data_IF_765421456769
#
_entry.id   IF_765421456769
#
_cell.length_a   1.000
_cell.length_b   1.000
_cell.length_c   1.000
_cell.angle_alpha   90.00
_cell.angle_beta   90.00
_cell.angle_gamma   90.00
#
_symmetry.space_group_name_H-M   'P 1'
#
loop_
_entity.id
_entity.type
_entity.pdbx_description
1 polymer ?
#
# COMPACT_ATOMS: atom_id res chain seq x y z
N UNK A 1 -20.49 -14.00 -6.16
CA UNK A 1 -19.62 -14.52 -4.92
C UNK A 1 -18.81 -15.14 -6.60
N UNK A 2 -17.14 -14.47 -5.90
CA UNK A 2 -15.78 -14.84 -6.92
C UNK A 2 -15.86 -16.38 -6.14
N UNK A 3 -14.98 -17.24 -7.25
CA UNK A 3 -15.07 -18.74 -7.13
C UNK A 3 -13.48 -19.04 -7.36
N UNK A 4 -13.10 -20.17 -6.27
CA UNK A 4 -11.48 -20.63 -6.55
C UNK A 4 -12.20 -22.52 -7.06
N UNK A 5 -11.33 -23.08 -8.15
CA UNK A 5 -10.90 -24.06 -8.03
C UNK A 5 -9.73 -25.13 -7.20
N UNK A 6 -8.93 -24.01 -7.19
CA UNK A 6 -7.83 -24.81 -6.42
C UNK A 6 -8.37 -25.13 -4.67
N UNK A 7 -8.04 -26.17 -4.68
CA UNK A 7 -8.57 -27.30 -3.03
C UNK A 7 -7.49 -27.27 -2.48
N UNK A 8 -6.84 -26.94 -0.79
CA UNK A 8 -6.19 -27.95 -0.59
C UNK A 8 -6.20 -29.49 -0.10
N UNK A 9 -5.39 -30.34 -0.46
CA UNK A 9 -5.18 -31.91 -0.39
C UNK A 9 -5.02 -32.08 1.18
N UNK A 10 -5.43 -33.06 1.64
CA UNK A 10 -5.38 -34.02 3.04
C UNK A 10 -5.06 -32.57 4.59
N UNK A 11 -6.12 -32.14 4.31
CA UNK A 11 -6.05 -30.84 5.46
C UNK A 11 -6.94 -31.28 6.61
N UNK A 12 -7.77 -32.25 6.61
CA UNK A 12 -8.22 -33.29 8.06
C UNK A 12 -7.68 -33.23 8.90
N UNK A 13 -7.94 -33.46 10.11
CA UNK A 13 -7.17 -33.67 11.16
C UNK A 13 -6.60 -34.68 11.67
N UNK A 14 -7.22 -35.69 10.85
CA UNK A 14 -6.96 -36.99 10.87
C UNK A 14 -6.31 -37.46 9.30
N UNK A 15 -5.89 -36.74 8.82
CA UNK A 15 -5.14 -37.12 7.17
C UNK A 15 -4.11 -37.75 7.00
N UNK A 16 -3.57 -38.85 6.52
CA UNK A 16 -2.54 -39.29 6.23
C UNK A 16 -1.08 -39.15 5.51
N UNK A 17 -0.66 -38.37 6.95
CA UNK A 17 0.20 -37.25 6.55
C UNK A 17 1.56 -37.52 7.21
N UNK A 18 2.71 -36.99 6.89
CA UNK A 18 3.93 -37.44 8.03
C UNK A 18 3.56 -36.45 8.86
N UNK A 19 4.30 -36.69 10.22
CA UNK A 19 4.18 -35.64 11.12
C UNK A 19 5.49 -34.58 10.52
N UNK A 20 5.12 -33.18 11.43
CA UNK A 20 6.52 -32.16 10.68
C UNK A 20 7.86 -32.47 11.02
N UNK A 21 8.06 -33.19 12.11
CA UNK A 21 9.62 -33.40 12.75
C UNK A 21 10.42 -34.80 11.60
N UNK A 22 9.29 -35.58 11.64
CA UNK A 22 9.52 -36.95 10.95
C UNK A 22 10.03 -36.02 9.36
N UNK A 23 8.80 -35.40 8.62
CA UNK A 23 9.22 -34.94 7.44
C UNK A 23 10.49 -34.16 6.86
N UNK A 24 10.83 -33.22 8.10
CA UNK A 24 12.22 -32.02 8.16
C UNK A 24 13.36 -33.33 8.55
N UNK A 25 13.37 -34.52 9.14
CA UNK A 25 14.09 -35.31 9.06
C UNK A 25 14.83 -36.34 8.10
N UNK A 26 13.74 -36.21 6.79
CA UNK A 26 13.67 -37.02 5.82
C UNK A 26 14.80 -37.11 4.53
N UNK A 27 15.53 -37.75 4.67
CA UNK A 27 16.83 -37.50 3.69
C UNK A 27 16.32 -36.83 2.06
N UNK A 28 14.88 -37.60 1.91
CA UNK A 28 14.53 -37.20 0.40
C UNK A 28 14.13 -36.20 0.27
N UNK A 29 14.34 -35.04 1.28
CA UNK A 29 14.08 -33.39 1.45
C UNK A 29 15.22 -32.88 0.42
N UNK A 30 16.24 -33.39 0.69
CA UNK A 30 17.55 -32.95 -0.13
C UNK A 30 17.62 -33.41 -1.38
N UNK A 31 17.44 -34.54 -1.54
CA UNK A 31 18.18 -35.71 -2.40
C UNK A 31 16.69 -36.41 -3.58
N UNK A 32 15.58 -35.51 -3.72
CA UNK A 32 14.15 -36.62 -3.77
C UNK A 32 14.13 -37.82 -3.37
N UNK A 33 13.42 -38.48 -4.24
CA UNK A 33 12.72 -40.03 -4.20
C UNK A 33 13.51 -40.72 -5.36
N UNK A 34 14.88 -40.71 -4.76
CA UNK A 34 16.01 -42.11 -5.87
C UNK A 34 15.54 -43.31 -6.07
N UNK A 35 14.90 -44.19 -5.52
CA UNK A 35 14.61 -45.27 -5.51
C UNK A 35 13.54 -45.99 -4.39
N UNK A 36 13.02 -47.19 -4.95
CA UNK A 36 11.99 -47.50 -3.88
C UNK A 36 10.84 -47.19 -4.03
N UNK A 37 10.06 -47.35 -3.04
CA UNK A 37 8.81 -47.21 -3.01
C UNK A 37 8.59 -45.56 -1.97
N UNK A 38 7.81 -44.60 -2.35
CA UNK A 38 7.45 -43.96 -1.06
C UNK A 38 6.12 -43.68 -0.10
N UNK A 39 6.24 -43.71 0.46
CA UNK A 39 5.24 -43.81 1.79
C UNK A 39 3.84 -42.87 1.53
N UNK A 40 2.65 -43.48 0.81
CA UNK A 40 1.24 -42.43 0.97
C UNK A 40 1.23 -40.88 1.94
N UNK A 41 2.06 -41.44 2.95
CA UNK A 41 2.09 -40.20 4.07
C UNK A 41 3.09 -39.06 3.63
N UNK A 42 3.96 -39.21 3.21
CA UNK A 42 5.30 -38.62 2.08
C UNK A 42 4.76 -38.12 1.12
N UNK A 43 4.12 -38.68 0.62
CA UNK A 43 3.38 -38.43 -1.03
C UNK A 43 2.53 -37.14 -0.52
N UNK A 44 1.37 -37.67 0.33
CA UNK A 44 0.44 -36.93 0.43
C UNK A 44 0.82 -35.09 1.81
N UNK A 45 2.03 -35.37 2.50
CA UNK A 45 2.85 -34.20 2.87
C UNK A 45 3.41 -33.44 1.46
N UNK A 46 4.22 -33.99 0.89
CA UNK A 46 4.26 -33.15 -0.30
C UNK A 46 3.21 -32.23 -1.39
N UNK A 47 2.22 -32.83 -1.21
CA UNK A 47 0.83 -32.61 -2.02
C UNK A 47 0.26 -31.62 -1.25
N UNK A 48 -0.14 -31.68 0.27
CA UNK A 48 -0.67 -31.04 0.96
C UNK A 48 0.52 -29.28 0.76
N UNK A 49 1.70 -29.50 0.93
CA UNK A 49 1.91 -28.24 1.52
C UNK A 49 2.22 -27.46 -0.11
N UNK A 50 2.22 -28.18 -1.40
CA UNK A 50 2.04 -27.16 -2.66
C UNK A 50 0.71 -27.08 -2.92
N UNK A 51 -0.36 -27.81 -2.53
CA UNK A 51 -1.97 -27.39 -2.77
C UNK A 51 -2.44 -26.45 -1.60
N UNK A 52 -1.83 -26.44 -0.74
CA UNK A 52 -2.39 -25.19 0.56
C UNK A 52 -1.71 -24.04 -0.06
N UNK A 53 -0.62 -23.30 -0.44
CA UNK A 53 -0.19 -22.42 -1.31
C UNK A 53 -0.72 -22.12 -2.43
N UNK A 54 -1.13 -23.24 -3.03
CA UNK A 54 -1.90 -22.95 -4.63
C UNK A 54 -3.60 -22.39 -4.18
N UNK A 55 -4.02 -22.97 -3.53
CA UNK A 55 -5.29 -22.72 -2.84
C UNK A 55 -5.51 -21.26 -2.32
N UNK A 56 -4.44 -21.01 -1.00
CA UNK A 56 -3.84 -19.63 -1.04
C UNK A 56 -4.10 -18.59 -1.77
N UNK A 57 -3.64 -19.24 -2.75
CA UNK A 57 -3.43 -18.26 -3.70
C UNK A 57 -4.06 -17.72 -4.55
N UNK A 58 -4.55 -18.78 -4.81
CA UNK A 58 -6.15 -18.13 -5.73
C UNK A 58 -7.09 -17.97 -5.09
N UNK A 59 -7.43 -18.59 -3.66
CA UNK A 59 -8.37 -17.20 -3.17
C UNK A 59 -7.90 -16.25 -2.85
N UNK A 60 -7.14 -15.78 -2.47
CA UNK A 60 -6.27 -14.15 -2.57
C UNK A 60 -6.33 -13.64 -3.96
N UNK A 61 -6.09 -14.09 -4.96
CA UNK A 61 -6.45 -13.68 -5.71
C UNK A 61 -7.68 -13.37 -6.90
N UNK A 62 -8.91 -14.18 -6.54
CA UNK A 62 -10.20 -14.48 -6.72
C UNK A 62 -10.43 -13.43 -5.56
N UNK A 63 -10.49 -13.34 -4.49
CA UNK A 63 -11.11 -12.10 -3.50
C UNK A 63 -10.60 -10.81 -3.78
N UNK A 64 -9.29 -10.53 -4.31
CA UNK A 64 -8.82 -9.18 -4.39
C UNK A 64 -9.09 -8.55 -5.88
N UNK A 65 -9.20 -9.48 -6.77
CA UNK A 65 -8.98 -9.28 -8.58
C UNK A 65 -10.99 -9.11 -8.55
N UNK A 66 -11.50 -9.70 -7.82
CA UNK A 66 -12.97 -9.88 -8.20
C UNK A 66 -13.01 -10.90 -9.24
N UNK A 67 -12.22 -11.52 -9.79
CA UNK A 67 -12.38 -12.37 -10.71
C UNK A 67 -12.26 -13.92 -10.60
N UNK A 68 -13.44 -14.84 -10.99
CA UNK A 68 -13.01 -16.07 -10.41
C UNK A 68 -11.19 -16.80 -11.55
N UNK A 69 -11.05 -17.73 -10.63
CA UNK A 69 -9.99 -18.26 -10.84
C UNK A 69 -9.94 -19.79 -10.59
N UNK A 70 -10.12 -20.28 -12.14
CA UNK A 70 -10.70 -21.80 -12.48
C UNK A 70 -9.27 -22.16 -12.96
N UNK A 71 -9.43 -23.66 -12.36
CA UNK A 71 -8.00 -24.58 -12.64
C UNK A 71 -8.61 -25.19 -14.40
N UNK A 72 -8.23 -24.44 -15.56
CA UNK A 72 -8.39 -24.72 -16.81
C UNK A 72 -6.90 -24.46 -17.35
N UNK A 73 -5.88 -24.40 -17.24
CA UNK A 73 -4.40 -24.32 -17.80
C UNK A 73 -3.78 -23.18 -18.19
N UNK A 74 -4.79 -22.22 -17.94
CA UNK A 74 -4.52 -20.79 -18.40
C UNK A 74 -3.99 -19.79 -17.44
N UNK A 75 -2.49 -20.08 -17.12
CA UNK A 75 -1.14 -19.80 -16.57
C UNK A 75 -1.09 -18.58 -16.70
N UNK A 76 -1.45 -17.48 -18.37
CA UNK A 76 -1.51 -16.60 -17.94
C UNK A 76 -2.27 -15.37 -17.57
N UNK A 77 -3.49 -15.98 -18.03
CA UNK A 77 -4.55 -15.46 -17.37
C UNK A 77 -4.61 -15.44 -15.77
N UNK A 78 -4.11 -16.60 -15.08
CA UNK A 78 -3.94 -16.28 -13.65
C UNK A 78 -3.19 -15.37 -13.45
N UNK A 79 -1.63 -15.05 -13.64
CA UNK A 79 -1.15 -14.07 -14.09
C UNK A 79 -1.61 -12.66 -13.84
N UNK A 80 -2.22 -12.50 -14.73
CA UNK A 80 -3.01 -11.17 -15.04
C UNK A 80 -4.13 -11.05 -14.05
N UNK A 81 -4.92 -11.71 -13.13
CA UNK A 81 -5.74 -11.72 -12.31
C UNK A 81 -4.82 -11.58 -11.03
N UNK A 82 -3.92 -12.28 -10.52
CA UNK A 82 -2.27 -11.99 -9.60
C UNK A 82 -1.98 -10.43 -9.57
N UNK A 83 -1.94 -10.38 -11.03
CA UNK A 83 -1.31 -8.88 -11.27
C UNK A 83 -2.46 -7.39 -10.91
N UNK A 84 -3.67 -7.83 -11.15
CA UNK A 84 -4.83 -7.30 -10.77
C UNK A 84 -4.95 -7.07 -8.90
N UNK A 85 -5.12 -8.48 -8.42
CA UNK A 85 -5.23 -8.41 -7.21
C UNK A 85 -4.40 -8.04 -6.32
N UNK A 86 -3.13 -8.08 -6.63
CA UNK A 86 -1.61 -7.10 -6.11
C UNK A 86 -2.03 -5.40 -6.22
N UNK A 87 -2.10 -5.30 -7.18
CA UNK A 87 -2.45 -3.97 -7.35
C UNK A 87 -3.44 -3.05 -6.69
N UNK A 88 -4.58 -4.27 -6.21
CA UNK A 88 -5.08 -3.41 -4.78
C UNK A 88 -4.80 -3.57 -3.20
N UNK A 89 -3.48 -3.99 -3.31
CA UNK A 89 -3.13 -4.14 -2.01
C UNK A 89 -2.02 -3.45 -1.95
N UNK A 90 -1.23 -3.39 -3.36
CA UNK A 90 0.29 -2.59 -3.27
C UNK A 90 -0.07 -1.30 -4.24
N UNK A 91 0.44 -0.41 -3.98
CA UNK A 91 0.37 1.00 -4.66
C UNK A 91 1.35 0.18 -5.86
N UNK A 92 1.18 0.51 -7.77
CA UNK A 92 2.13 0.80 -8.68
C UNK A 92 3.24 1.81 -8.00
N UNK A 93 4.65 1.28 -8.17
CA UNK A 93 5.81 1.98 -8.55
C UNK A 93 5.17 3.06 -9.42
N UNK A 94 4.96 4.19 -8.82
CA UNK A 94 4.95 5.79 -9.18
C UNK A 94 5.89 6.68 -9.17
N UNK A 95 6.80 7.27 -10.46
CA UNK A 95 7.93 8.05 -10.36
C UNK A 95 7.77 9.30 -9.29
N UNK A 96 6.70 9.91 -9.06
CA UNK A 96 5.80 10.90 -8.54
C UNK A 96 6.50 10.58 -7.32
N UNK A 97 5.70 9.07 -6.29
CA UNK A 97 5.79 8.68 -5.33
C UNK A 97 6.96 8.11 -4.83
N UNK A 98 7.64 7.74 -5.79
CA UNK A 98 9.50 7.43 -5.64
C UNK A 98 10.42 8.48 -5.18
N UNK A 99 10.18 10.25 -5.92
CA UNK A 99 10.74 11.37 -5.96
C UNK A 99 10.16 11.49 -4.42
N UNK A 100 9.05 11.53 -3.63
CA UNK A 100 8.39 11.80 -2.91
C UNK A 100 9.56 10.82 -1.55
N UNK A 101 9.33 9.87 -1.88
CA UNK A 101 9.75 8.77 -1.23
C UNK A 101 11.51 8.74 -0.85
N UNK A 102 12.37 9.04 -1.70
CA UNK A 102 13.70 9.29 -1.87
C UNK A 102 13.81 10.59 -1.09
N UNK A 103 13.12 11.55 -0.40
CA UNK A 103 13.22 13.05 0.47
C UNK A 103 14.13 12.24 1.82
N UNK A 104 14.98 12.83 2.09
CA UNK A 104 15.56 12.76 3.45
C UNK A 104 14.24 13.51 4.13
N UNK A 105 13.12 12.85 4.77
CA UNK A 105 12.27 13.37 5.86
C UNK A 105 13.17 13.89 7.11
N UNK A 106 12.44 15.08 8.06
CA UNK A 106 12.74 15.74 8.94
C UNK A 106 11.47 16.29 9.38
N UNK A 107 11.58 16.85 10.67
CA UNK A 107 10.70 17.60 11.32
C UNK A 107 10.83 19.17 11.12
N UNK A 108 9.75 19.76 10.62
CA UNK A 108 9.78 21.32 9.96
C UNK A 108 10.00 21.28 8.97
N UNK A 109 10.02 19.98 7.89
CA UNK A 109 10.40 20.11 6.45
C UNK A 109 9.09 20.04 5.62
N UNK A 110 9.20 20.64 4.71
CA UNK A 110 7.52 20.93 3.71
C UNK A 110 8.29 20.23 2.36
N UNK A 111 7.72 19.13 1.65
CA UNK A 111 8.56 18.58 0.49
C UNK A 111 7.50 19.42 -0.85
N UNK A 112 7.89 19.30 -1.51
CA UNK A 112 7.40 20.45 -3.30
C UNK A 112 7.76 19.82 -4.42
N UNK A 113 6.84 19.95 -5.26
CA UNK A 113 8.10 19.32 -6.56
C UNK A 113 8.30 20.66 -7.47
N UNK A 114 9.41 19.99 -8.01
CA UNK A 114 10.59 20.98 -8.55
C UNK A 114 10.29 20.73 -10.31
N UNK A 115 9.45 19.67 -10.55
CA UNK A 115 9.19 19.30 -12.34
C UNK A 115 8.50 18.16 -11.85
N UNK A 116 8.16 17.26 -13.37
CA UNK A 116 7.29 16.25 -13.16
C UNK A 116 8.45 14.81 -12.60
N UNK A 117 7.81 14.03 -12.02
CA UNK A 117 8.79 13.40 -11.02
C UNK A 117 9.60 13.82 -10.33
N UNK A 118 9.61 14.80 -9.92
CA UNK A 118 11.35 15.48 -9.38
C UNK A 118 10.70 15.96 -7.68
N UNK A 119 10.98 15.53 -6.45
CA UNK A 119 10.61 16.40 -5.08
C UNK A 119 11.77 16.76 -4.72
N UNK A 120 11.65 18.14 -3.89
CA UNK A 120 12.69 18.64 -2.57
C UNK A 120 11.83 18.88 -1.36
N UNK A 121 13.21 19.19 -0.71
CA UNK A 121 12.23 19.83 0.92
C UNK A 121 12.94 21.10 0.65
N UNK A 122 12.24 22.06 1.17
CA UNK A 122 12.13 23.24 1.92
C UNK A 122 11.79 23.03 3.76
N UNK A 123 12.24 24.62 4.06
CA UNK A 123 12.11 24.70 5.83
C UNK A 123 10.74 24.77 5.52
N UNK A 124 10.13 24.53 6.18
CA UNK A 124 8.38 25.12 7.33
C UNK A 124 8.93 25.64 8.22
N UNK A 125 9.05 27.07 7.94
CA UNK A 125 9.58 28.17 9.49
C UNK A 125 8.19 28.17 10.16
N UNK A 126 8.50 28.56 11.46
CA UNK A 126 7.46 29.14 12.54
C UNK A 126 6.28 29.86 11.90
N UNK A 127 6.66 30.78 11.24
CA UNK A 127 5.56 31.74 10.29
C UNK A 127 5.07 31.19 9.86
N UNK A 128 5.36 30.27 8.68
CA UNK A 128 4.75 29.21 7.45
C UNK A 128 3.97 28.33 8.80
N UNK A 129 4.11 28.15 9.57
CA UNK A 129 3.25 27.10 10.16
C UNK A 129 2.17 27.91 11.01
N UNK A 130 2.17 29.25 11.46
CA UNK A 130 1.46 30.22 12.02
C UNK A 130 0.36 30.18 11.31
N UNK A 131 0.73 31.09 9.87
CA UNK A 131 -0.33 31.25 8.36
C UNK A 131 -1.13 29.85 8.32
N UNK A 132 -0.56 28.71 8.03
CA UNK A 132 -0.79 27.64 7.07
C UNK A 132 -1.64 27.12 8.64
N UNK A 133 -1.72 27.31 9.84
CA UNK A 133 -2.85 26.98 11.23
C UNK A 133 -4.04 27.88 10.99
N UNK A 134 -4.10 29.13 10.59
CA UNK A 134 -5.04 29.85 10.60
C UNK A 134 -6.10 29.85 9.80
N UNK A 135 -7.46 29.93 10.68
CA UNK A 135 -8.66 28.79 10.14
C UNK A 135 -9.71 30.13 9.46
N UNK A 136 -9.18 31.16 9.02
CA UNK A 136 -10.16 32.13 9.32
C UNK A 136 -9.11 33.42 8.18
N UNK A 137 -9.46 34.00 6.82
CA UNK A 137 -8.74 35.37 6.65
C UNK A 137 -8.62 36.10 7.72
N UNK A 138 -9.44 36.59 8.57
CA UNK A 138 -9.35 37.77 9.27
C UNK A 138 -8.45 37.16 10.51
N UNK A 139 -8.26 36.12 10.79
CA UNK A 139 -7.02 35.56 11.34
C UNK A 139 -5.52 35.79 11.31
N UNK A 140 -5.25 35.38 9.95
CA UNK A 140 -4.02 35.62 9.50
C UNK A 140 -3.99 37.23 9.02
N UNK A 141 -4.97 38.08 8.73
CA UNK A 141 -4.71 39.44 8.66
C UNK A 141 -4.38 39.87 10.03
N UNK A 142 -5.04 39.50 10.95
CA UNK A 142 -4.77 39.64 12.75
C UNK A 142 -3.04 39.58 12.99
N UNK A 143 -2.76 38.34 12.65
CA UNK A 143 -1.24 37.45 12.50
C UNK A 143 -0.37 38.33 11.47
N UNK A 144 -0.87 39.26 10.60
CA UNK A 144 0.02 40.13 9.79
C UNK A 144 0.06 40.83 10.27
N UNK A 145 -0.84 41.69 11.15
CA UNK A 145 -1.08 42.89 11.62
C UNK A 145 -1.80 43.72 10.72
N UNK A 146 -2.41 43.73 9.57
CA UNK A 146 -3.38 43.99 8.38
C UNK A 146 -4.55 44.38 9.04
N UNK A 147 -5.12 44.15 9.71
CA UNK A 147 -7.08 44.36 10.61
C UNK A 147 -7.46 45.79 9.88
N UNK A 148 -6.50 46.55 9.79
CA UNK A 148 -6.60 47.89 9.60
C UNK A 148 -6.83 48.02 8.39
N UNK A 149 -6.25 47.26 7.10
CA UNK A 149 -6.41 47.65 5.60
C UNK A 149 -7.81 46.59 5.38
N UNK A 150 -8.86 47.71 4.31
CA UNK A 150 -9.87 47.23 3.55
C UNK A 150 -9.68 47.66 2.48
N UNK A 151 -9.98 46.44 1.67
CA UNK A 151 -9.95 46.80 -0.19
C UNK A 151 -11.39 46.09 -1.08
N UNK A 152 -11.71 46.61 -1.44
CA UNK A 152 -12.92 46.65 -2.22
C UNK A 152 -12.79 47.19 -3.37
N UNK A 153 -13.42 46.68 -4.55
CA UNK A 153 -13.45 46.93 -5.91
C UNK A 153 -12.98 48.20 -6.53
N UNK A 154 -13.05 49.18 -5.39
CA UNK A 154 -13.32 50.67 -5.68
C UNK A 154 -11.92 51.69 -5.40
N UNK A 155 -11.61 51.12 -4.00
CA UNK A 155 -10.57 51.26 -3.18
C UNK A 155 -9.95 50.92 -2.42
N UNK A 156 -8.33 51.27 -1.63
CA UNK A 156 -8.03 50.58 -0.30
C UNK A 156 -7.74 51.64 0.42
N UNK A 157 -8.08 51.31 1.93
CA UNK A 157 -8.46 52.27 3.19
C UNK A 157 -7.60 51.45 4.22
N UNK A 158 -7.23 52.47 4.38
CA UNK A 158 -6.19 52.28 5.98
C UNK A 158 -6.70 53.04 6.80
N UNK A 159 -7.64 51.95 7.70
CA UNK A 159 -8.17 52.58 8.73
C UNK A 159 -7.51 53.13 9.87
N UNK A 160 -7.66 54.68 10.83
CA UNK A 160 -7.08 54.96 11.92
C UNK A 160 -6.99 53.58 12.78
N UNK A 161 -6.47 53.79 13.78
CA UNK A 161 -6.25 52.55 15.08
C UNK A 161 -7.38 52.81 15.49
N UNK A 162 -8.33 53.84 15.74
CA UNK A 162 -9.68 53.81 16.70
C UNK A 162 -10.92 53.39 15.91
N UNK A 163 -10.79 53.25 14.07
CA UNK A 163 -11.28 52.88 13.04
C UNK A 163 -12.21 53.59 12.53
N UNK A 164 -12.26 55.36 13.37
CA UNK A 164 -12.88 56.48 12.96
C UNK A 164 -12.75 56.83 11.59
N UNK A 165 -11.33 57.19 10.70
CA UNK A 165 -11.31 57.55 10.00
C UNK A 165 -10.59 57.29 9.07
N UNK A 166 -10.11 57.04 8.17
CA UNK A 166 -9.30 56.18 6.88
C UNK A 166 -8.61 57.33 5.76
N UNK A 167 -7.36 56.88 5.46
CA UNK A 167 -6.40 57.69 4.24
C UNK A 167 -6.61 56.17 3.22
#
# INVERSE_FOLDING_TARGET
MVTHNFKPFATAAKANVTAQPDWEALPPLLSGFMAGKASSAQVNKAIRQASFIAAALAQYTANKSGLDVLDDGDLNGFISKMGTAFGKDFQALDATLTALAGLATGANKLPYFTGNDTAALTDLTQVGRDIIGKSTIADILTYLRLERFDQDTNETRIWSPDKKSYI
#
